data_IF_385612711432
#
_entry.id   IF_385612711432
#
_cell.length_a   1.000
_cell.length_b   1.000
_cell.length_c   1.000
_cell.angle_alpha   90.00
_cell.angle_beta   90.00
_cell.angle_gamma   90.00
#
_symmetry.space_group_name_H-M   'P 1'
#
loop_
_entity.id
_entity.type
_entity.pdbx_description
1 polymer ?
#
# COMPACT_ATOMS: atom_id res chain seq x y z
N UNK A 1 -12.29 6.32 -13.61
CA UNK A 1 -10.88 5.18 -13.31
C UNK A 1 -11.36 4.38 -12.22
N UNK A 2 -11.16 3.10 -12.18
CA UNK A 2 -10.93 2.34 -11.24
C UNK A 2 -10.36 2.76 -9.79
N UNK A 3 -10.10 2.18 -8.74
CA UNK A 3 -8.88 2.44 -7.68
C UNK A 3 -7.97 1.87 -8.18
N UNK A 4 -8.24 0.15 -8.87
CA UNK A 4 -7.00 -0.22 -9.28
C UNK A 4 -6.44 0.11 -10.65
N UNK A 5 -6.84 0.80 -11.48
CA UNK A 5 -6.57 1.67 -12.26
C UNK A 5 -5.35 2.42 -11.72
N UNK A 6 -6.14 3.28 -10.76
CA UNK A 6 -5.20 4.45 -10.46
C UNK A 6 -4.06 3.69 -9.72
N UNK A 7 -4.22 3.08 -8.88
CA UNK A 7 -3.18 2.11 -8.15
C UNK A 7 -2.22 1.39 -9.33
N UNK A 8 -2.30 0.89 -10.10
CA UNK A 8 -1.89 0.75 -11.10
C UNK A 8 -0.72 2.03 -11.53
N UNK A 9 -1.55 3.12 -12.25
CA UNK A 9 -0.53 3.89 -12.60
C UNK A 9 0.58 4.28 -11.79
N UNK A 10 0.07 4.14 -10.41
CA UNK A 10 1.09 4.35 -9.59
C UNK A 10 2.29 3.10 -8.77
N UNK A 11 2.04 2.51 -9.72
CA UNK A 11 3.33 1.59 -9.84
C UNK A 11 2.97 0.24 -8.88
N UNK A 12 1.21 0.57 -8.17
CA UNK A 12 1.34 -0.74 -7.74
C UNK A 12 0.29 -2.02 -7.90
N UNK A 13 0.86 -2.83 -7.81
CA UNK A 13 0.08 -4.15 -7.94
C UNK A 13 -0.85 -4.86 -7.03
N UNK A 14 -1.58 -5.66 -7.13
CA UNK A 14 -2.71 -6.59 -6.31
C UNK A 14 -1.94 -7.73 -5.71
N UNK A 15 -1.64 -7.38 -4.12
CA UNK A 15 -1.35 -8.93 -3.93
C UNK A 15 -2.66 -9.06 -3.00
N UNK A 16 -2.75 -10.55 -2.81
CA UNK A 16 -4.21 -11.29 -2.24
C UNK A 16 -2.75 -12.62 -1.35
N UNK A 17 -3.61 -12.78 0.14
CA UNK A 17 -2.65 -13.45 0.77
C UNK A 17 -3.70 -14.77 1.15
N UNK A 18 -3.05 -15.97 1.42
CA UNK A 18 -3.97 -17.34 1.22
C UNK A 18 -4.87 -17.21 2.88
N UNK A 19 -4.07 -16.22 3.82
CA UNK A 19 -5.10 -15.71 4.75
C UNK A 19 -6.53 -14.45 4.67
N UNK A 20 -6.74 -14.31 3.50
CA UNK A 20 -7.84 -13.54 3.42
C UNK A 20 -7.25 -12.32 3.25
N UNK A 21 -6.29 -12.02 3.59
CA UNK A 21 -5.91 -10.37 3.33
C UNK A 21 -5.35 -9.78 2.38
N UNK A 22 -6.16 -8.97 1.44
CA UNK A 22 -5.39 -7.97 0.34
C UNK A 22 -5.14 -6.58 0.39
N UNK A 23 -3.95 -6.29 -0.57
CA UNK A 23 -3.17 -5.37 -0.45
C UNK A 23 -3.10 -4.46 -1.51
N UNK A 24 -2.55 -3.81 -1.65
CA UNK A 24 -1.61 -2.84 -2.76
C UNK A 24 -0.30 -2.88 -2.36
N UNK A 25 0.33 -3.41 -3.04
CA UNK A 25 1.94 -3.30 -3.09
C UNK A 25 2.58 -3.33 -4.24
N UNK A 26 3.45 -2.30 -3.87
CA UNK A 26 4.61 -2.03 -4.45
C UNK A 26 6.05 -1.69 -4.24
N UNK A 27 7.31 -2.32 -4.89
CA UNK A 27 8.54 -1.97 -4.71
C UNK A 27 8.99 -0.96 -4.17
N UNK A 28 9.68 -0.80 -3.38
CA UNK A 28 10.95 0.48 -3.50
C UNK A 28 12.22 -0.11 -2.77
N UNK A 29 13.12 0.70 -2.73
CA UNK A 29 14.24 0.63 -2.07
C UNK A 29 14.63 1.54 -0.66
N UNK A 30 14.09 1.34 0.10
CA UNK A 30 14.68 2.14 1.93
C UNK A 30 15.46 1.43 2.31
N UNK A 31 16.32 2.39 2.63
CA UNK A 31 17.35 2.65 3.55
C UNK A 31 18.77 1.46 2.74
N UNK A 32 19.01 1.96 1.70
CA UNK A 32 19.42 1.41 0.98
C UNK A 32 19.21 -0.48 0.62
N UNK A 33 17.83 -1.35 1.15
CA UNK A 33 17.45 -2.56 1.03
C UNK A 33 16.15 -2.72 0.40
N UNK A 34 16.26 -3.78 -0.08
CA UNK A 34 14.64 -3.61 -1.22
C UNK A 34 13.46 -4.30 -0.10
N UNK A 35 12.58 -3.17 -0.15
CA UNK A 35 11.66 -3.27 0.25
C UNK A 35 10.21 -3.45 -0.70
N UNK A 36 9.03 -3.74 0.30
CA UNK A 36 7.85 -2.99 -0.42
C UNK A 36 6.74 -2.43 0.59
N UNK A 37 5.90 -1.64 0.15
CA UNK A 37 4.89 -0.78 0.26
C UNK A 37 3.74 -1.56 0.44
N UNK A 38 3.08 -1.61 1.59
CA UNK A 38 1.72 -1.92 1.25
C UNK A 38 0.42 -1.54 1.53
N UNK A 39 -0.74 -1.17 1.13
CA UNK A 39 -1.88 -0.17 1.48
C UNK A 39 -3.19 -1.06 1.49
N UNK A 40 -3.89 -0.51 2.86
CA UNK A 40 -4.98 -1.19 2.71
C UNK A 40 -5.88 -0.44 3.02
N UNK A 41 -7.23 -0.91 2.91
CA UNK A 41 -8.46 -0.13 3.86
C UNK A 41 -7.97 -0.02 5.01
N UNK A 42 -9.11 0.69 5.84
CA UNK A 42 -8.92 0.83 7.14
C UNK A 42 -8.63 0.06 7.74
N UNK A 43 -9.55 -1.20 7.77
CA UNK A 43 -9.60 -2.41 8.64
C UNK A 43 -8.38 -3.28 8.34
N UNK A 44 -7.60 -3.06 7.19
CA UNK A 44 -6.01 -3.26 7.32
C UNK A 44 -6.29 -4.75 6.27
N UNK A 45 -7.84 -5.43 6.27
CA UNK A 45 -7.63 -6.45 5.84
C UNK A 45 -7.98 -6.61 3.90
N UNK A 46 -8.89 -5.95 3.47
CA UNK A 46 -8.95 -5.40 2.13
C UNK A 46 -8.33 -4.33 1.54
N UNK A 47 -8.83 -4.26 0.42
CA UNK A 47 -8.49 -3.10 -0.73
C UNK A 47 -9.38 -1.71 -0.46
N UNK A 48 -8.70 -0.83 -0.75
CA UNK A 48 -9.90 0.34 -0.55
C UNK A 48 -10.58 0.38 -1.47
N UNK A 49 -11.50 0.73 -2.02
CA UNK A 49 -12.94 1.25 -2.98
C UNK A 49 -13.11 2.43 -3.40
N UNK A 50 -12.87 3.53 -3.01
CA UNK A 50 -12.14 4.97 -3.32
C UNK A 50 -11.20 5.54 -2.96
N UNK A 51 -11.08 6.82 -3.43
CA UNK A 51 -9.65 7.69 -3.17
C UNK A 51 -10.23 7.99 -1.95
N UNK A 52 -11.20 8.44 -1.55
CA UNK A 52 -11.63 9.17 -0.24
C UNK A 52 -11.35 8.54 1.32
N UNK A 53 -11.40 7.47 0.77
CA UNK A 53 -11.14 6.10 2.12
C UNK A 53 -9.80 6.33 2.74
N UNK A 54 -10.05 6.29 3.99
CA UNK A 54 -8.67 6.09 5.18
C UNK A 54 -8.03 4.69 4.66
N UNK A 55 -6.85 4.91 5.10
CA UNK A 55 -5.84 3.95 4.34
C UNK A 55 -5.06 3.37 5.45
N UNK A 56 -4.17 2.11 5.29
CA UNK A 56 -3.19 1.80 5.80
C UNK A 56 -2.27 1.74 5.56
N UNK A 57 -1.25 1.87 5.66
CA UNK A 57 0.41 1.82 4.66
C UNK A 57 1.37 1.47 5.54
N UNK A 58 2.25 0.47 4.91
CA UNK A 58 3.18 0.14 5.72
C UNK A 58 4.08 -0.19 4.90
N UNK A 59 5.07 -0.18 5.49
CA UNK A 59 6.69 -0.33 4.41
C UNK A 59 7.29 -2.02 5.20
N UNK A 60 7.39 -3.23 3.97
CA UNK A 60 7.85 -4.42 4.24
C UNK A 60 9.12 -4.48 4.08
N UNK A 61 9.80 -5.37 4.79
CA UNK A 61 11.34 -5.89 4.12
C UNK A 61 10.73 -6.56 3.29
N UNK A 62 11.56 -7.01 1.71
CA UNK A 62 11.15 -7.47 0.93
C UNK A 62 11.60 -9.82 1.21
N UNK A 63 12.73 -9.54 1.71
CA UNK A 63 13.13 -10.69 2.33
C UNK A 63 12.32 -11.58 3.48
N UNK A 64 12.50 -10.82 4.27
CA UNK A 64 11.59 -11.39 5.81
C UNK A 64 9.94 -10.96 5.78
N UNK A 65 9.11 -9.83 5.02
CA UNK A 65 7.65 -9.59 5.14
C UNK A 65 7.68 -8.92 6.38
N UNK A 66 8.51 -8.69 7.05
CA UNK A 66 8.61 -8.24 8.47
C UNK A 66 8.30 -6.33 8.21
N UNK A 67 7.56 -6.05 8.57
CA UNK A 67 7.28 -4.38 8.96
C UNK A 67 8.51 -3.51 9.12
N UNK A 68 9.46 -3.09 8.65
CA UNK A 68 10.37 -2.12 8.85
C UNK A 68 10.14 -0.89 9.36
N UNK A 69 9.00 -0.25 9.36
CA UNK A 69 8.69 1.36 10.30
C UNK A 69 6.79 0.76 10.56
N UNK A 70 6.66 1.23 11.90
CA UNK A 70 4.69 1.02 11.89
C UNK A 70 4.35 1.66 10.64
N UNK A 71 3.16 0.61 10.49
CA UNK A 71 2.29 1.23 9.83
C UNK A 71 1.46 2.40 9.77
N UNK A 72 1.28 3.37 9.12
CA UNK A 72 0.85 4.41 9.21
C UNK A 72 -0.96 5.05 9.01
N UNK A 73 -1.69 5.19 9.59
CA UNK A 73 -3.00 5.64 8.60
C UNK A 73 -2.84 6.88 8.00
N UNK A 74 -3.16 6.73 6.70
CA UNK A 74 -3.69 8.16 5.77
C UNK A 74 -4.99 8.43 5.94
N UNK A 75 -5.24 9.33 5.78
CA UNK A 75 -6.89 9.99 5.87
C UNK A 75 -6.99 9.71 4.68
N UNK A 76 -7.06 9.53 3.95
CA UNK A 76 -7.58 8.79 2.06
C UNK A 76 -6.23 8.81 1.33
N UNK A 77 -6.57 7.46 0.48
CA UNK A 77 -5.58 7.19 -0.46
C UNK A 77 -5.54 8.21 -1.94
N UNK A 78 -6.23 9.17 -1.91
CA UNK A 78 -5.71 9.97 -2.85
C UNK A 78 -4.81 11.03 -2.37
N UNK A 79 -4.96 11.24 -0.83
CA UNK A 79 -4.11 12.01 -0.49
C UNK A 79 -2.62 11.50 -0.30
N UNK A 80 -2.40 10.27 -0.38
CA UNK A 80 -1.18 9.38 -0.18
C UNK A 80 -0.60 9.17 -1.19
N UNK A 81 -1.56 8.83 -2.70
CA UNK A 81 -0.66 9.00 -3.68
C UNK A 81 -0.26 10.45 -4.19
N UNK A 82 -1.35 11.33 -4.26
CA UNK A 82 -0.50 13.05 -4.27
C UNK A 82 1.60 12.90 -3.52
N UNK A 83 1.03 12.52 -2.24
CA UNK A 83 2.49 12.69 -2.01
C UNK A 83 3.42 11.85 -2.33
N UNK A 84 3.59 10.85 -3.40
CA UNK A 84 4.34 10.26 -3.93
C UNK A 84 4.92 10.24 -5.29
N UNK A 85 3.84 11.69 -5.85
CA UNK A 85 4.78 12.46 -6.79
C UNK A 85 5.45 13.80 -6.88
N UNK A 86 5.74 13.77 -5.45
CA UNK A 86 6.50 14.84 -4.74
C UNK A 86 8.00 14.37 -4.53
#
# INVERSE_FOLDING_TARGET
MSVEEVMKEHGFNLAASCAGKASFTKWIKHKGKRAYISVHDATGESFPTTLEEPVRVAIHDLKSGNEVEPGREIRSLGSYLESLQE
#
